data_IF_638785537102
#
_entry.id   IF_638785537102
#
_cell.length_a   1.000
_cell.length_b   1.000
_cell.length_c   1.000
_cell.angle_alpha   90.00
_cell.angle_beta   90.00
_cell.angle_gamma   90.00
#
_symmetry.space_group_name_H-M   'P 1'
#
loop_
_entity.id
_entity.type
_entity.pdbx_description
1 polymer ?
#
# COMPACT_ATOMS: atom_id res chain seq x y z
N UNK A 1 -11.94 44.81 -4.48
CA UNK A 1 -12.42 43.65 -5.75
C UNK A 1 -10.70 43.09 -6.15
N UNK A 2 -9.93 42.35 -6.00
CA UNK A 2 -10.42 41.08 -5.65
C UNK A 2 -9.40 39.96 -5.45
N UNK A 3 -8.75 39.87 -4.48
CA UNK A 3 -8.01 38.78 -3.84
C UNK A 3 -8.15 36.89 -4.12
N UNK A 4 -9.68 37.29 -4.25
CA UNK A 4 -9.87 35.44 -4.71
C UNK A 4 -9.76 35.80 -6.26
N UNK A 5 -9.89 36.35 -6.75
CA UNK A 5 -9.79 36.57 -8.59
C UNK A 5 -8.42 36.46 -9.12
N UNK A 6 -7.26 36.87 -8.31
CA UNK A 6 -5.78 36.63 -8.14
C UNK A 6 -5.71 35.52 -7.73
N UNK A 7 -6.31 34.49 -6.69
CA UNK A 7 -5.48 33.63 -6.40
C UNK A 7 -6.22 32.55 -7.54
N UNK A 8 -7.48 32.93 -8.25
CA UNK A 8 -7.82 31.81 -9.03
C UNK A 8 -7.35 32.11 -10.33
N UNK A 9 -7.21 32.96 -10.65
CA UNK A 9 -6.03 33.23 -11.75
C UNK A 9 -4.58 32.88 -11.64
N UNK A 10 -4.01 32.41 -10.77
CA UNK A 10 -2.40 32.00 -10.31
C UNK A 10 -2.64 30.80 -10.14
N UNK A 11 -4.02 29.77 -10.00
CA UNK A 11 -4.51 28.40 -9.91
C UNK A 11 -4.40 27.86 -11.75
N UNK A 12 -5.12 28.90 -12.29
CA UNK A 12 -6.15 28.42 -13.87
C UNK A 12 -3.96 28.40 -14.36
N UNK A 13 -3.50 29.20 -13.93
CA UNK A 13 -2.29 29.46 -14.99
C UNK A 13 -1.61 28.39 -14.29
N UNK A 14 -1.50 27.91 -12.96
CA UNK A 14 0.08 26.64 -12.58
C UNK A 14 -0.96 25.51 -12.83
N UNK A 15 -2.63 25.45 -13.21
CA UNK A 15 -3.19 24.48 -13.87
C UNK A 15 -3.34 23.92 -15.46
N UNK A 16 -3.44 25.14 -15.78
CA UNK A 16 -4.18 24.97 -17.37
C UNK A 16 -2.40 25.58 -18.46
N UNK A 17 -2.23 26.23 -17.71
CA UNK A 17 -1.02 27.44 -18.67
C UNK A 17 0.36 26.80 -17.95
N UNK A 18 0.98 26.40 -16.87
CA UNK A 18 2.07 25.07 -16.42
C UNK A 18 1.71 23.81 -16.98
N UNK A 19 0.50 23.59 -17.74
CA UNK A 19 0.17 21.72 -17.66
C UNK A 19 -0.05 20.78 -16.27
N UNK A 20 -0.07 21.82 -14.88
CA UNK A 20 -0.34 20.71 -13.84
C UNK A 20 -0.96 19.66 -13.73
N UNK A 21 -2.28 20.07 -14.47
CA UNK A 21 -2.91 18.77 -14.86
C UNK A 21 -2.29 17.29 -15.30
N UNK A 22 -1.15 17.79 -16.00
CA UNK A 22 -0.38 16.29 -16.24
C UNK A 22 0.49 15.51 -15.27
N UNK A 23 1.09 16.65 -14.10
CA UNK A 23 1.31 16.24 -12.74
C UNK A 23 0.37 15.06 -12.12
N UNK A 24 -0.97 16.31 -11.90
CA UNK A 24 -1.92 15.62 -11.06
C UNK A 24 -2.25 13.92 -11.87
N UNK A 25 -2.35 13.76 -13.10
CA UNK A 25 -2.89 12.54 -13.75
C UNK A 25 -1.72 11.55 -14.10
N UNK A 26 -0.15 11.91 -13.62
CA UNK A 26 0.91 11.43 -13.55
C UNK A 26 0.80 10.49 -11.80
N UNK A 27 0.31 11.27 -10.75
CA UNK A 27 0.10 10.59 -9.60
C UNK A 27 -1.09 9.82 -9.48
N UNK A 28 -1.78 10.43 -10.53
CA UNK A 28 -3.21 9.50 -10.36
C UNK A 28 -2.39 7.80 -11.05
N UNK A 29 -2.01 7.67 -12.11
CA UNK A 29 -1.04 6.48 -12.61
C UNK A 29 -0.53 5.64 -11.79
N UNK A 30 -0.11 6.23 -11.02
CA UNK A 30 1.12 5.94 -10.55
C UNK A 30 -0.22 5.02 -8.78
N UNK A 31 -0.98 6.13 -8.21
CA UNK A 31 -1.63 5.21 -7.07
C UNK A 31 -2.68 4.56 -8.02
N UNK A 32 -3.46 4.08 -8.93
CA UNK A 32 -3.79 3.18 -9.80
C UNK A 32 -3.13 1.79 -9.69
N UNK A 33 -0.97 2.22 -10.43
CA UNK A 33 0.02 1.11 -10.07
C UNK A 33 -0.40 0.34 -8.96
N UNK A 34 -0.02 1.07 -7.96
CA UNK A 34 0.11 0.80 -6.28
C UNK A 34 -1.16 0.13 -5.75
N UNK A 35 -2.16 0.34 -6.25
CA UNK A 35 -3.20 -0.10 -6.04
C UNK A 35 -3.72 -1.62 -6.46
N UNK A 36 -3.43 -1.69 -7.92
CA UNK A 36 -3.68 -3.02 -8.52
C UNK A 36 -2.71 -4.12 -8.28
N UNK A 37 -1.02 -3.57 -8.46
CA UNK A 37 -0.28 -4.28 -7.91
C UNK A 37 -0.22 -5.07 -6.16
N UNK A 38 -0.40 -3.84 -5.41
CA UNK A 38 -1.02 -4.25 -4.14
C UNK A 38 -1.82 -5.23 -4.09
N UNK A 39 -3.26 -5.14 -4.67
CA UNK A 39 -4.44 -5.78 -4.86
C UNK A 39 -4.16 -7.05 -4.99
N UNK A 40 -3.37 -7.90 -6.23
CA UNK A 40 -2.52 -8.65 -6.84
C UNK A 40 -1.97 -9.88 -5.52
N UNK A 41 -1.19 -8.92 -4.69
CA UNK A 41 -0.13 -9.56 -3.73
C UNK A 41 -1.50 -9.82 -2.73
N UNK A 42 -2.06 -9.04 -2.44
CA UNK A 42 -3.33 -9.25 -0.71
C UNK A 42 -3.54 -10.40 -1.56
N UNK A 43 -4.45 -10.12 -2.74
CA UNK A 43 -5.38 -11.62 -2.85
C UNK A 43 -4.40 -12.87 -3.07
N UNK A 44 -3.24 -12.93 -3.51
CA UNK A 44 -2.45 -14.10 -3.49
C UNK A 44 -2.21 -14.58 -1.81
N UNK A 45 -1.84 -13.80 -0.86
CA UNK A 45 -1.46 -14.14 0.32
C UNK A 45 -2.76 -14.24 1.01
N UNK A 46 -3.80 -13.45 0.49
CA UNK A 46 -5.39 -13.58 1.64
C UNK A 46 -5.74 -14.62 1.56
N UNK A 47 -6.02 -15.45 -0.10
CA UNK A 47 -6.23 -16.88 0.02
C UNK A 47 -5.94 -17.75 0.29
N UNK A 48 -3.99 -17.92 0.01
CA UNK A 48 -3.10 -18.88 1.14
C UNK A 48 -4.12 -18.90 2.40
N UNK A 49 -3.82 -17.98 2.59
CA UNK A 49 -4.33 -17.44 4.63
C UNK A 49 -5.61 -18.52 4.80
N UNK A 50 -6.45 -17.76 3.68
CA UNK A 50 -7.98 -18.69 4.06
C UNK A 50 -8.06 -19.74 3.76
N UNK A 51 -6.93 -20.91 2.57
CA UNK A 51 -7.26 -21.86 2.45
C UNK A 51 -6.50 -22.97 3.44
N UNK A 52 -5.80 -22.16 4.22
CA UNK A 52 -4.68 -23.09 5.48
C UNK A 52 -5.69 -22.87 6.59
N UNK A 53 -6.46 -21.90 6.63
CA UNK A 53 -7.54 -21.63 8.01
C UNK A 53 -8.79 -22.75 7.45
N UNK A 54 -9.33 -23.00 6.37
CA UNK A 54 -10.52 -23.56 6.36
C UNK A 54 -10.18 -25.35 6.06
N UNK A 55 -8.78 -25.70 6.11
CA UNK A 55 -8.58 -26.94 5.95
C UNK A 55 -8.42 -27.70 7.15
N UNK A 56 -9.33 -29.07 7.21
CA UNK A 56 -9.38 -29.95 8.26
C UNK A 56 -7.83 -29.98 9.43
N UNK A 57 -8.17 -29.73 10.68
CA UNK A 57 -6.87 -29.43 11.57
C UNK A 57 -6.51 -30.74 11.96
N UNK A 58 -6.43 -31.95 11.33
CA UNK A 58 -5.98 -33.12 11.39
C UNK A 58 -4.55 -33.35 12.12
N UNK A 59 -3.51 -32.67 11.61
CA UNK A 59 -2.23 -32.69 11.83
C UNK A 59 -2.11 -31.69 12.83
N UNK A 60 -0.52 -31.50 13.72
CA UNK A 60 -0.29 -30.56 14.69
C UNK A 60 0.18 -29.10 13.61
N UNK A 61 0.88 -29.42 12.76
CA UNK A 61 1.25 -28.47 11.99
C UNK A 61 0.12 -27.60 11.43
N UNK A 62 -1.09 -27.95 10.95
CA UNK A 62 -2.19 -27.24 10.04
C UNK A 62 -3.20 -26.03 11.56
N UNK A 63 -2.69 -26.80 12.88
CA UNK A 63 -3.10 -26.16 13.68
C UNK A 63 -2.33 -25.09 14.50
N UNK A 64 -0.84 -25.00 13.80
CA UNK A 64 0.06 -23.85 14.32
C UNK A 64 0.21 -22.57 13.33
N UNK A 65 0.16 -23.76 12.58
CA UNK A 65 -0.09 -22.39 10.93
C UNK A 65 -1.11 -21.81 11.16
N UNK A 66 -2.57 -22.10 11.69
CA UNK A 66 -3.68 -21.51 11.88
C UNK A 66 -3.58 -20.35 12.73
N UNK A 67 -2.63 -20.85 14.03
CA UNK A 67 -1.91 -19.25 15.21
C UNK A 67 -1.26 -18.29 14.09
N UNK A 68 -0.61 -18.86 13.64
CA UNK A 68 0.17 -18.19 13.05
C UNK A 68 -0.14 -17.31 11.93
N UNK A 69 -0.96 -17.43 11.16
CA UNK A 69 -2.05 -16.59 10.41
C UNK A 69 -2.56 -15.54 10.98
N UNK A 70 -3.64 -16.32 12.02
CA UNK A 70 -4.38 -15.61 12.61
C UNK A 70 -3.78 -14.19 13.65
N UNK A 71 -2.54 -14.67 14.10
CA UNK A 71 -1.27 -13.19 14.37
C UNK A 71 -1.23 -12.02 13.44
N UNK A 72 -0.59 -12.90 12.10
CA UNK A 72 -0.42 -12.08 11.07
C UNK A 72 -1.42 -11.09 10.40
N UNK A 73 -2.66 -12.14 10.45
CA UNK A 73 -3.98 -11.01 10.14
C UNK A 73 -4.15 -10.00 11.12
N UNK A 74 -4.55 -10.35 12.55
CA UNK A 74 -4.68 -9.35 13.60
C UNK A 74 -3.65 -8.35 13.59
N UNK A 75 -2.31 -8.44 12.97
CA UNK A 75 -1.25 -7.89 13.82
C UNK A 75 -1.63 -6.58 12.72
N UNK A 76 -1.29 -7.39 11.15
CA UNK A 76 -1.75 -6.03 9.85
C UNK A 76 -3.00 -5.36 9.94
N UNK A 77 -4.02 -5.99 10.74
CA UNK A 77 -5.19 -5.41 10.60
C UNK A 77 -5.53 -3.94 11.62
N UNK A 78 -4.44 -4.59 12.70
CA UNK A 78 -4.42 -3.73 14.20
C UNK A 78 -3.30 -2.92 14.12
N UNK A 79 -2.96 -2.23 12.98
CA UNK A 79 -2.00 -2.09 12.72
C UNK A 79 -1.99 -0.50 11.95
N UNK A 80 -1.94 0.71 12.18
CA UNK A 80 -2.10 1.93 10.61
C UNK A 80 -1.63 1.52 10.10
N UNK A 81 -1.81 2.08 8.63
CA UNK A 81 -1.23 1.53 7.24
C UNK A 81 -0.43 2.79 7.11
N UNK A 82 -0.42 4.11 7.49
CA UNK A 82 0.55 4.68 7.73
C UNK A 82 2.03 4.58 8.69
N UNK A 83 1.59 3.72 9.48
CA UNK A 83 2.65 3.19 10.75
C UNK A 83 3.62 1.68 9.52
N UNK A 84 2.54 1.47 8.64
CA UNK A 84 3.48 0.16 8.17
C UNK A 84 3.95 0.32 6.74
N UNK A 85 3.38 1.42 6.24
CA UNK A 85 4.36 2.41 5.29
C UNK A 85 5.99 3.29 5.86
N UNK A 86 5.89 3.73 7.10
CA UNK A 86 6.65 3.65 7.50
C UNK A 86 7.73 3.25 7.98
N UNK A 87 7.58 2.13 8.31
CA UNK A 87 8.17 0.91 8.89
C UNK A 87 9.11 0.27 7.59
N UNK A 88 8.12 -0.06 6.64
CA UNK A 88 8.52 -0.14 4.79
C UNK A 88 9.61 0.28 4.93
N UNK A 89 9.64 2.29 4.84
CA UNK A 89 10.29 2.66 3.82
C UNK A 89 11.53 3.22 4.83
N UNK A 90 11.53 3.15 6.32
CA UNK A 90 12.33 3.64 7.33
C UNK A 90 13.37 2.32 8.03
N UNK A 91 12.65 1.09 7.69
CA UNK A 91 12.96 0.30 8.57
C UNK A 91 13.60 -1.30 7.68
N UNK A 92 12.47 -1.55 7.01
CA UNK A 92 12.38 -2.32 6.00
C UNK A 92 13.59 -2.55 4.71
N UNK A 93 13.61 -1.28 3.91
CA UNK A 93 14.28 -1.16 3.26
C UNK A 93 15.56 -1.11 3.29
N UNK A 94 16.01 -0.28 4.45
CA UNK A 94 17.69 -0.13 4.95
C UNK A 94 18.08 -1.43 5.23
N UNK A 95 17.33 -2.27 5.63
CA UNK A 95 17.46 -3.63 6.48
C UNK A 95 17.93 -4.53 5.49
N UNK A 96 17.19 -4.31 4.35
CA UNK A 96 17.05 -5.53 3.08
C UNK A 96 18.35 -4.99 2.00
N UNK A 97 18.98 -3.91 2.55
CA UNK A 97 20.15 -3.22 1.59
C UNK A 97 19.25 -2.75 0.12
N UNK A 98 18.14 -2.84 -0.49
CA UNK A 98 17.43 -2.22 -0.95
C UNK A 98 17.29 -0.51 -1.07
N UNK A 99 18.51 -0.13 -1.84
CA UNK A 99 18.48 1.33 -2.27
C UNK A 99 17.44 1.73 -3.13
N UNK A 100 16.02 1.72 -3.10
CA UNK A 100 15.10 2.33 -3.44
C UNK A 100 15.11 3.68 -3.63
N UNK A 101 15.57 4.43 -5.00
CA UNK A 101 14.96 6.24 -4.91
C UNK A 101 13.67 6.80 -5.36
N UNK A 102 12.61 5.06 -5.39
CA UNK A 102 11.27 5.56 -5.10
C UNK A 102 10.89 5.06 -4.35
N UNK A 103 9.08 5.33 -3.48
CA UNK A 103 8.12 5.36 -2.28
C UNK A 103 7.47 4.44 -2.91
N UNK A 104 7.32 4.39 -4.11
CA UNK A 104 6.26 3.19 -4.83
C UNK A 104 6.24 2.08 -4.53
N UNK A 105 7.18 1.12 -4.92
CA UNK A 105 7.78 -0.22 -4.32
C UNK A 105 7.31 -0.36 -2.94
N UNK A 106 7.43 0.51 -1.97
CA UNK A 106 7.56 0.01 -0.69
C UNK A 106 5.84 0.05 -0.16
N UNK A 107 4.72 1.03 -1.44
CA UNK A 107 3.61 1.61 -1.12
C UNK A 107 3.09 0.01 -1.82
N UNK A 108 3.60 -0.55 -2.74
CA UNK A 108 3.03 -1.70 -3.40
C UNK A 108 2.71 -2.73 -2.11
N UNK A 109 4.09 -2.82 -1.78
CA UNK A 109 4.72 -4.02 -0.62
C UNK A 109 3.55 -4.12 0.12
N UNK A 110 3.46 -2.76 1.29
CA UNK A 110 2.67 -2.55 2.32
C UNK A 110 1.69 -3.15 2.21
N UNK A 111 1.04 -2.12 1.03
CA UNK A 111 -0.30 -2.27 0.73
C UNK A 111 -0.99 -3.80 0.19
N UNK A 112 -0.22 -4.51 -0.11
CA UNK A 112 -0.13 -6.05 -0.16
C UNK A 112 -0.42 -6.75 0.27
N UNK A 113 0.46 -6.36 1.51
CA UNK A 113 0.44 -7.39 2.49
C UNK A 113 -0.49 -7.00 3.63
N UNK A 114 -1.12 -5.58 3.74
CA UNK A 114 -2.15 -5.23 4.35
C UNK A 114 -3.50 -5.70 3.79
N UNK A 115 -3.75 -5.72 2.12
CA UNK A 115 -4.78 -6.10 1.63
C UNK A 115 -5.18 -7.83 1.83
N UNK A 116 -3.63 -8.12 2.00
CA UNK A 116 -3.98 -10.02 2.69
C UNK A 116 -4.31 -10.16 3.53
N UNK A 117 -4.12 -9.43 4.84
CA UNK A 117 -4.88 -9.55 6.14
C UNK A 117 -5.86 -9.38 6.51
#
# INVERSE_FOLDING_TARGET
>A
MDSFSEMWQEFVKQFITRKGYISVLDGLVVTVEIAVLGLLIGVLIGTLIAVVRVMPKYKTLPRVLDKICGCYVELFRGTPMVVQLLIGYWVLLPAMDIQVNSGVPVAIIMFGLNSGA
#
